data_IF_558600723087
#
_entry.id   IF_558600723087
#
_cell.length_a   1.000
_cell.length_b   1.000
_cell.length_c   1.000
_cell.angle_alpha   90.00
_cell.angle_beta   90.00
_cell.angle_gamma   90.00
#
_symmetry.space_group_name_H-M   'P 1'
#
loop_
_entity.id
_entity.type
_entity.pdbx_description
1 polymer ?
#
# COMPACT_ATOMS: atom_id res chain seq x y z
N UNK A 1 -14.10 -24.11 -8.30
CA UNK A 1 -13.14 -23.51 -9.13
C UNK A 1 -12.73 -22.23 -7.91
N UNK A 2 -12.00 -21.85 -7.48
CA UNK A 2 -11.85 -21.04 -7.02
C UNK A 2 -11.77 -19.90 -7.89
N UNK A 3 -12.65 -18.78 -7.78
CA UNK A 3 -13.13 -17.61 -8.71
C UNK A 3 -11.55 -16.94 -8.59
N UNK A 4 -10.64 -16.86 -10.18
CA UNK A 4 -9.70 -16.31 -9.77
C UNK A 4 -10.28 -15.05 -9.82
N UNK A 5 -10.75 -13.90 -9.76
CA UNK A 5 -10.97 -12.69 -9.56
C UNK A 5 -11.73 -12.45 -8.48
N UNK A 6 -11.21 -12.83 -6.86
CA UNK A 6 -11.59 -12.39 -5.66
C UNK A 6 -10.02 -11.73 -5.02
N UNK A 7 -9.09 -12.41 -5.66
CA UNK A 7 -7.59 -11.46 -5.13
C UNK A 7 -7.15 -10.83 -5.81
N UNK A 8 -6.53 -10.11 -5.62
CA UNK A 8 -5.80 -9.10 -6.67
C UNK A 8 -4.31 -10.05 -6.90
N UNK A 9 -3.67 -10.22 -5.56
CA UNK A 9 -2.29 -11.25 -5.89
C UNK A 9 -1.88 -12.13 -4.72
N UNK A 10 -1.74 -13.16 -5.55
CA UNK A 10 -1.47 -14.76 -4.38
C UNK A 10 -0.01 -13.77 -4.28
N UNK A 11 0.71 -14.65 -3.20
CA UNK A 11 1.89 -14.13 -2.53
C UNK A 11 2.91 -14.77 -3.60
N UNK A 12 3.31 -15.39 -4.50
CA UNK A 12 4.29 -15.52 -5.26
C UNK A 12 3.94 -14.43 -6.48
N UNK A 13 2.95 -13.93 -7.19
CA UNK A 13 3.21 -12.59 -7.56
C UNK A 13 2.79 -11.37 -6.95
N UNK A 14 2.83 -11.50 -5.62
CA UNK A 14 3.52 -9.98 -4.99
C UNK A 14 4.89 -9.93 -4.86
N UNK A 15 5.30 -11.39 -4.49
CA UNK A 15 7.02 -11.63 -4.38
C UNK A 15 7.54 -11.17 -5.43
N UNK A 16 7.08 -11.34 -6.38
CA UNK A 16 7.69 -11.00 -8.00
C UNK A 16 7.94 -9.74 -8.49
N UNK A 17 6.63 -8.97 -7.82
CA UNK A 17 6.50 -7.42 -8.03
C UNK A 17 7.43 -6.52 -6.94
N UNK A 18 7.80 -6.87 -5.77
CA UNK A 18 8.43 -6.44 -4.61
C UNK A 18 10.21 -6.24 -4.62
N UNK A 19 10.47 -7.88 -5.58
CA UNK A 19 11.87 -8.08 -5.63
C UNK A 19 11.90 -7.45 -7.84
N UNK A 20 11.23 -6.09 -7.88
CA UNK A 20 11.85 -5.14 -8.75
C UNK A 20 12.16 -4.11 -7.86
N UNK A 21 11.67 -3.75 -7.07
CA UNK A 21 12.18 -2.43 -6.41
C UNK A 21 13.69 -2.53 -4.91
N UNK A 22 13.90 -1.49 -4.73
CA UNK A 22 15.30 -1.48 -3.97
C UNK A 22 14.51 -2.53 -2.43
N UNK A 23 16.00 -3.54 -2.26
CA UNK A 23 15.79 -4.11 -1.03
C UNK A 23 15.43 -3.53 0.21
N UNK A 24 15.65 -1.94 0.52
CA UNK A 24 15.95 -0.84 1.51
C UNK A 24 14.71 -0.15 1.26
N UNK A 25 14.15 0.01 0.18
CA UNK A 25 12.79 0.57 0.08
C UNK A 25 11.78 0.23 0.77
N UNK A 26 11.40 1.59 1.68
CA UNK A 26 10.53 1.58 2.37
C UNK A 26 8.66 1.09 2.34
N UNK A 27 7.62 0.26 2.69
CA UNK A 27 6.93 -0.46 2.37
C UNK A 27 5.50 0.52 3.34
N UNK A 28 4.76 1.10 2.80
CA UNK A 28 3.84 1.63 3.65
C UNK A 28 2.47 1.33 3.20
N UNK A 29 1.36 1.12 4.09
CA UNK A 29 0.14 0.60 3.59
C UNK A 29 -1.14 1.98 3.88
N UNK A 30 -1.90 1.80 2.82
CA UNK A 30 -2.92 3.00 3.49
C UNK A 30 -3.56 2.53 4.72
N UNK A 31 -3.97 3.42 5.23
CA UNK A 31 -4.65 3.14 6.91
C UNK A 31 -6.43 3.20 6.41
N UNK A 32 -7.17 2.85 7.14
CA UNK A 32 -8.93 2.21 7.10
C UNK A 32 -9.18 1.59 8.44
N UNK A 33 -10.42 2.33 8.80
CA UNK A 33 -10.81 1.60 10.19
C UNK A 33 -10.85 0.70 10.52
N UNK A 34 -11.39 -0.53 9.67
CA UNK A 34 -11.14 -1.97 10.05
C UNK A 34 -11.42 -2.40 8.67
N UNK A 35 -11.44 -3.85 9.23
CA UNK A 35 -11.67 -4.89 7.57
C UNK A 35 -10.49 -5.46 6.95
N UNK A 36 -10.72 -5.99 5.85
CA UNK A 36 -9.72 -6.71 5.00
C UNK A 36 -10.22 -6.14 3.45
N UNK A 37 -9.06 -5.43 2.61
CA UNK A 37 -9.50 -5.59 1.64
C UNK A 37 -8.59 -6.00 0.35
N UNK A 38 -8.89 -6.23 -0.92
CA UNK A 38 -7.81 -6.12 -1.95
C UNK A 38 -6.65 -5.00 -1.57
N UNK A 39 -5.65 -4.80 -2.58
CA UNK A 39 -4.85 -3.58 -2.70
C UNK A 39 -5.08 -3.50 -4.21
N UNK A 40 -4.36 -2.20 -4.39
CA UNK A 40 -3.92 -2.23 -5.99
C UNK A 40 -2.39 -2.46 -6.21
N UNK A 41 -2.22 -2.61 -7.55
CA UNK A 41 -1.00 -2.29 -7.86
C UNK A 41 -0.26 -1.42 -7.18
N UNK A 42 1.28 -2.37 -6.15
CA UNK A 42 2.03 -1.47 -5.51
C UNK A 42 2.29 -0.03 -6.89
N UNK A 43 2.78 1.00 -6.33
CA UNK A 43 3.54 2.00 -7.10
C UNK A 43 4.25 2.77 -5.83
N UNK A 44 5.32 3.88 -6.26
CA UNK A 44 6.34 4.22 -5.62
C UNK A 44 5.68 5.75 -5.73
N UNK A 45 5.76 6.73 -4.51
CA UNK A 45 5.43 7.54 -3.96
C UNK A 45 6.00 8.48 -2.94
N UNK A 46 6.41 9.45 -3.04
CA UNK A 46 7.24 10.17 -1.91
C UNK A 46 6.39 10.66 -0.47
N UNK A 47 6.47 9.71 0.15
CA UNK A 47 5.82 10.34 1.77
C UNK A 47 6.82 10.87 3.11
N UNK A 48 6.32 11.59 3.87
CA UNK A 48 6.63 12.21 4.84
C UNK A 48 5.89 11.81 6.14
N UNK A 49 6.70 11.67 7.36
CA UNK A 49 6.54 10.85 8.37
C UNK A 49 5.77 12.05 9.33
N UNK A 50 4.51 11.94 9.66
CA UNK A 50 4.01 13.11 10.89
C UNK A 50 3.68 12.16 11.66
N UNK A 51 4.30 11.73 12.63
CA UNK A 51 3.88 11.04 13.73
C UNK A 51 2.43 11.56 14.89
N UNK A 52 2.54 12.96 14.40
CA UNK A 52 1.62 13.96 15.27
C UNK A 52 -0.25 13.44 14.66
N UNK A 53 -0.15 12.95 13.38
CA UNK A 53 -1.39 12.59 12.83
C UNK A 53 -2.21 11.84 13.30
N UNK A 54 -3.45 12.27 13.55
CA UNK A 54 -4.59 11.24 14.03
C UNK A 54 -4.11 9.81 13.60
N UNK A 55 -5.06 8.51 13.84
CA UNK A 55 -4.60 7.36 13.94
C UNK A 55 -5.65 6.93 12.38
N UNK A 56 -6.78 7.51 12.09
CA UNK A 56 -7.45 7.54 11.04
C UNK A 56 -6.64 7.80 9.81
N UNK A 57 -5.87 9.84 9.96
CA UNK A 57 -5.65 9.95 8.99
C UNK A 57 -4.10 9.56 8.32
N UNK A 58 -3.54 8.60 9.38
CA UNK A 58 -2.53 7.96 9.12
C UNK A 58 -0.81 8.51 8.93
N UNK A 59 0.08 7.98 10.27
CA UNK A 59 1.11 8.44 9.75
C UNK A 59 2.22 9.27 8.68
N UNK A 60 1.97 8.96 7.90
CA UNK A 60 2.92 8.89 6.43
C UNK A 60 1.73 9.70 5.41
N UNK A 61 2.18 10.80 5.16
CA UNK A 61 1.38 11.67 4.00
C UNK A 61 2.45 11.89 2.84
N UNK A 62 1.53 12.22 1.68
CA UNK A 62 1.61 12.43 0.25
C UNK A 62 2.77 13.46 0.13
N UNK A 63 3.85 13.78 -0.15
CA UNK A 63 4.53 14.92 0.22
C UNK A 63 5.70 14.48 -1.04
N UNK A 64 6.22 16.00 -1.91
CA UNK A 64 7.11 15.80 -2.96
C UNK A 64 8.50 15.70 -1.87
N UNK A 65 8.65 16.03 -1.23
CA UNK A 65 10.36 16.25 -0.44
C UNK A 65 10.38 15.55 0.73
N UNK A 66 9.79 13.94 0.50
CA UNK A 66 9.48 13.03 1.21
C UNK A 66 10.36 12.14 0.63
N UNK A 67 10.42 10.97 1.48
CA UNK A 67 10.73 9.49 1.41
C UNK A 67 10.21 9.06 0.50
N UNK A 68 10.60 8.57 -0.66
CA UNK A 68 10.49 7.04 -1.75
C UNK A 68 9.66 6.07 -0.73
N UNK A 69 8.51 5.66 -1.17
CA UNK A 69 8.00 4.63 -0.58
C UNK A 69 7.52 4.07 -1.39
N UNK A 70 7.32 2.25 -1.33
CA UNK A 70 5.87 1.52 -2.21
C UNK A 70 4.86 1.75 -1.42
N UNK A 71 3.92 2.42 -1.86
CA UNK A 71 3.01 2.15 -1.41
C UNK A 71 1.78 1.10 -1.59
N UNK A 72 1.27 0.30 -0.95
CA UNK A 72 0.48 -0.91 -1.05
C UNK A 72 -1.25 -0.27 -0.49
N UNK A 73 -1.84 0.74 -1.45
CA UNK A 73 -3.38 1.37 -1.51
C UNK A 73 -4.35 0.40 -1.20
N UNK A 74 -5.56 0.09 -0.78
CA UNK A 74 -6.46 -0.37 -0.41
C UNK A 74 -7.36 -0.29 -1.83
N UNK A 75 -8.19 -1.26 -2.26
CA UNK A 75 -9.25 -1.06 -3.21
C UNK A 75 -10.39 -0.28 -2.27
N UNK A 76 -10.69 0.86 -3.46
CA UNK A 76 -11.67 1.78 -2.67
C UNK A 76 -13.08 0.90 -3.58
N UNK A 77 -14.06 0.19 -2.70
CA UNK A 77 -15.14 0.47 -2.95
C UNK A 77 -16.48 1.09 -3.41
N UNK A 78 -17.13 1.37 -4.58
CA UNK A 78 -18.31 2.18 -3.66
C UNK A 78 -19.26 1.28 -3.95
N UNK A 79 -20.47 1.47 -3.06
CA UNK A 79 -21.65 0.70 -2.90
C UNK A 79 -22.69 1.29 -4.05
#
# INVERSE_FOLDING_TARGET
MRDKNTYFFTVGELIKILQQYPEDMPVVVSGYENGYENFYQPYVKKVKDQPENTFYDGRFQIDDDGTEALLLEREVRHD
#
